data_IF_630833070763
#
_entry.id   IF_630833070763
#
_cell.length_a   1.000
_cell.length_b   1.000
_cell.length_c   1.000
_cell.angle_alpha   90.00
_cell.angle_beta   90.00
_cell.angle_gamma   90.00
#
_symmetry.space_group_name_H-M   'P 1'
#
loop_
_entity.id
_entity.type
_entity.pdbx_description
1 polymer ?
#
# COMPACT_ATOMS: atom_id res chain seq x y z
N UNK A 1 -15.14 29.79 -2.79
CA UNK A 1 -15.82 30.08 -1.99
C UNK A 1 -15.43 28.92 -0.92
N UNK A 2 -14.48 28.95 0.00
CA UNK A 2 -14.22 27.83 1.62
C UNK A 2 -16.01 27.60 2.21
N UNK A 3 -16.16 26.37 2.33
CA UNK A 3 -17.02 25.87 3.02
C UNK A 3 -16.93 26.18 4.12
N UNK A 4 -18.09 27.03 4.78
CA UNK A 4 -17.46 27.61 6.08
C UNK A 4 -17.81 26.03 7.48
N UNK A 5 -17.74 24.94 6.72
CA UNK A 5 -18.22 23.79 7.62
C UNK A 5 -17.43 22.86 7.09
N UNK A 6 -16.75 22.73 6.70
CA UNK A 6 -15.69 21.88 6.06
C UNK A 6 -16.33 20.27 6.12
N UNK A 7 -16.19 19.08 5.68
CA UNK A 7 -16.27 17.79 5.95
C UNK A 7 -15.04 17.11 6.80
N UNK A 8 -15.24 16.69 8.42
CA UNK A 8 -14.30 16.29 9.09
C UNK A 8 -12.99 15.47 8.33
N UNK A 9 -12.01 15.70 9.39
CA UNK A 9 -10.83 14.88 9.05
C UNK A 9 -10.83 13.84 9.21
N UNK A 10 -10.83 12.48 9.10
CA UNK A 10 -11.12 11.02 9.28
C UNK A 10 -10.13 10.47 9.37
N UNK A 11 -9.45 9.08 10.70
CA UNK A 11 -8.63 8.34 10.58
C UNK A 11 -8.17 7.62 9.53
N UNK A 12 -9.26 7.80 8.31
CA UNK A 12 -9.28 7.06 7.15
C UNK A 12 -8.48 7.78 6.27
N UNK A 13 -8.95 9.25 6.10
CA UNK A 13 -8.19 10.05 5.39
C UNK A 13 -6.94 10.36 5.71
N UNK A 14 -6.35 10.12 7.17
CA UNK A 14 -5.31 10.05 7.94
C UNK A 14 -4.25 9.07 7.70
N UNK A 15 -4.92 8.19 7.38
CA UNK A 15 -4.51 6.82 6.75
C UNK A 15 -3.84 6.67 5.32
N UNK A 16 -5.12 7.28 4.17
CA UNK A 16 -4.50 7.15 3.12
C UNK A 16 -3.65 8.46 3.16
N UNK A 17 -3.05 9.76 3.37
CA UNK A 17 -2.78 10.69 3.08
C UNK A 17 -0.98 10.16 3.98
N UNK A 18 -1.10 9.48 4.87
CA UNK A 18 0.09 8.95 4.91
C UNK A 18 0.74 7.49 4.53
N UNK A 19 -0.32 7.23 3.43
CA UNK A 19 0.53 6.40 2.51
C UNK A 19 0.62 7.25 1.37
N UNK A 20 -0.07 8.12 1.17
CA UNK A 20 0.36 8.87 -0.55
C UNK A 20 -1.30 9.99 -0.62
N UNK A 21 -0.34 11.31 -0.50
CA UNK A 21 -1.11 12.41 -0.63
C UNK A 21 -2.45 12.29 -1.77
N UNK A 22 -2.01 12.22 -2.86
CA UNK A 22 -2.84 12.01 -3.75
C UNK A 22 -4.32 11.37 -3.56
N UNK A 23 -3.53 10.17 -3.10
CA UNK A 23 -4.64 8.93 -2.22
C UNK A 23 -5.87 9.66 -1.08
N UNK A 24 -5.43 10.63 -0.72
CA UNK A 24 -6.39 11.31 0.39
C UNK A 24 -7.49 12.10 -0.31
N UNK A 25 -6.39 12.61 -1.25
CA UNK A 25 -6.77 14.19 -2.06
C UNK A 25 -8.43 13.77 -3.00
N UNK A 26 -8.43 12.04 -3.42
CA UNK A 26 -8.94 11.39 -4.14
C UNK A 26 -10.37 10.76 -3.15
N UNK A 27 -9.44 10.39 -2.09
CA UNK A 27 -10.82 9.53 -1.31
C UNK A 27 -11.50 10.47 -0.67
N UNK A 28 -11.33 11.79 -1.14
CA UNK A 28 -12.39 13.14 -0.50
C UNK A 28 -13.31 13.74 -1.68
N UNK A 29 -12.26 13.60 -3.02
CA UNK A 29 -13.22 14.43 -3.74
C UNK A 29 -13.14 13.13 -5.13
N UNK A 30 -12.34 12.19 -5.28
CA UNK A 30 -12.28 11.75 -6.67
C UNK A 30 -13.58 10.62 -7.00
N UNK A 31 -14.03 10.35 -8.03
CA UNK A 31 -15.35 9.51 -8.42
C UNK A 31 -15.51 8.67 -8.05
N UNK A 32 -16.15 8.04 -6.70
CA UNK A 32 -16.23 7.12 -6.16
C UNK A 32 -16.18 5.53 -7.39
N UNK A 33 -16.97 6.05 -8.01
CA UNK A 33 -17.52 4.48 -9.08
C UNK A 33 -16.36 4.26 -10.13
N UNK A 34 -15.26 5.00 -9.78
CA UNK A 34 -13.71 4.52 -10.41
C UNK A 34 -12.69 3.98 -9.26
N UNK A 35 -13.58 3.64 -8.16
CA UNK A 35 -12.43 3.11 -7.07
C UNK A 35 -12.52 1.57 -6.85
N UNK A 36 -11.05 0.95 -7.62
CA UNK A 36 -11.49 -0.39 -7.63
C UNK A 36 -11.10 -0.63 -5.92
N UNK A 37 -11.91 -2.14 -6.01
CA UNK A 37 -11.95 -3.08 -4.64
C UNK A 37 -10.77 -4.00 -4.85
N UNK A 38 -10.26 -4.26 -4.23
CA UNK A 38 -9.18 -5.28 -4.03
C UNK A 38 -9.70 -6.79 -2.82
N UNK A 39 -9.50 -7.99 -3.21
CA UNK A 39 -9.50 -9.06 -2.47
C UNK A 39 -8.57 -9.03 -1.01
N UNK A 40 -7.46 -8.39 -1.45
CA UNK A 40 -6.39 -8.20 -0.32
C UNK A 40 -7.20 -7.23 1.28
N UNK A 41 -7.77 -6.49 0.40
CA UNK A 41 -8.52 -5.94 1.55
C UNK A 41 -9.21 -7.01 2.59
N UNK A 42 -9.56 -8.01 2.57
CA UNK A 42 -10.31 -8.95 2.72
C UNK A 42 -9.61 -9.66 3.62
N UNK A 43 -8.37 -9.98 3.28
CA UNK A 43 -6.88 -10.89 3.86
C UNK A 43 -6.72 -10.05 5.12
N UNK A 44 -6.92 -8.85 4.57
CA UNK A 44 -6.10 -7.76 5.73
C UNK A 44 -6.98 -7.69 7.14
N UNK A 45 -8.23 -7.70 6.77
CA UNK A 45 -9.35 -7.53 8.08
C UNK A 45 -9.48 -8.79 8.42
N UNK A 46 -9.08 -10.52 8.14
CA UNK A 46 -9.43 -11.39 8.62
C UNK A 46 -7.95 -11.62 9.58
N UNK A 47 -6.98 -11.29 8.35
CA UNK A 47 -5.49 -10.82 9.67
C UNK A 47 -5.09 -9.72 11.11
N UNK A 48 -6.37 -9.34 10.92
CA UNK A 48 -6.81 -7.95 12.32
C UNK A 48 -7.69 -8.80 13.19
N UNK A 49 -8.66 -9.71 12.10
CA UNK A 49 -9.63 -10.00 13.18
C UNK A 49 -9.09 -11.52 14.33
N UNK A 50 -8.14 -12.19 13.13
CA UNK A 50 -6.97 -13.37 13.90
C UNK A 50 -6.22 -12.66 15.37
N UNK A 51 -5.60 -11.39 14.95
CA UNK A 51 -5.23 -10.42 16.23
C UNK A 51 -6.06 -10.45 17.52
N UNK A 52 -7.43 -10.13 16.65
CA UNK A 52 -7.76 -9.24 18.02
C UNK A 52 -8.72 -10.66 18.88
N UNK A 53 -9.13 -11.67 17.81
CA UNK A 53 -9.20 -12.58 18.69
C UNK A 53 -8.63 -13.22 19.69
N UNK A 54 -7.34 -13.38 19.21
CA UNK A 54 -6.33 -14.06 19.81
C UNK A 54 -6.07 -13.00 21.32
N UNK A 55 -6.26 -11.54 21.24
CA UNK A 55 -6.08 -10.62 22.41
C UNK A 55 -7.65 -10.71 23.59
N UNK A 56 -8.75 -10.85 22.42
CA UNK A 56 -9.91 -10.83 23.24
C UNK A 56 -10.58 -12.00 23.00
N UNK A 57 -10.33 -12.80 23.48
CA UNK A 57 -11.43 -14.39 22.86
C UNK A 57 -13.12 -14.21 23.00
N UNK A 58 -13.55 -12.94 24.06
CA UNK A 58 -14.70 -13.22 23.91
C UNK A 58 -15.33 -11.68 23.06
N UNK A 59 -16.99 -12.23 22.65
CA UNK A 59 -17.19 -11.51 21.89
C UNK A 59 -17.15 -9.91 22.33
N UNK A 60 -16.38 -8.85 20.95
CA UNK A 60 -16.75 -7.16 21.74
C UNK A 60 -18.46 -7.03 21.65
N UNK A 61 -17.99 -5.77 22.55
CA UNK A 61 -19.56 -5.33 22.82
C UNK A 61 -19.40 -3.99 21.47
N UNK A 62 -20.21 -3.61 21.12
CA UNK A 62 -20.57 -2.46 20.23
C UNK A 62 -21.20 -0.96 20.76
N UNK A 63 -20.13 -0.02 20.54
CA UNK A 63 -20.71 1.04 20.45
C UNK A 63 -20.89 1.80 22.25
N UNK A 64 -21.51 2.85 22.31
CA UNK A 64 -20.78 3.42 23.53
C UNK A 64 -21.71 2.90 24.81
N UNK A 65 -23.05 2.21 24.43
CA UNK A 65 -23.71 1.22 25.42
C UNK A 65 -22.55 0.21 26.22
N UNK A 66 -22.14 -1.07 25.22
CA UNK A 66 -21.44 -1.52 25.65
C UNK A 66 -19.45 -0.86 26.07
N UNK A 67 -19.34 0.25 25.92
CA UNK A 67 -17.93 0.61 26.33
C UNK A 67 -18.82 1.27 27.79
N UNK A 68 -19.99 1.57 28.09
CA UNK A 68 -20.52 2.06 29.76
C UNK A 68 -20.51 1.37 30.74
N UNK A 69 -21.14 0.12 29.76
CA UNK A 69 -21.25 -1.26 30.69
C UNK A 69 -20.14 -1.91 31.09
N UNK A 70 -18.66 -1.27 30.71
CA UNK A 70 -17.70 -2.04 30.67
C UNK A 70 -17.22 -3.50 30.08
N UNK A 71 -17.58 -3.56 28.95
CA UNK A 71 -17.16 -5.12 28.00
C UNK A 71 -15.87 -5.15 27.81
N UNK A 72 -15.24 -6.17 27.98
CA UNK A 72 -13.77 -6.26 27.75
C UNK A 72 -13.25 -5.79 26.74
N UNK A 73 -13.86 -5.44 25.52
CA UNK A 73 -13.29 -5.23 24.20
C UNK A 73 -15.13 -4.16 23.50
N UNK A 74 -14.49 -2.85 22.92
CA UNK A 74 -15.96 -2.37 21.99
C UNK A 74 -15.32 -2.43 20.97
N UNK A 75 -16.01 -2.50 19.72
CA UNK A 75 -16.01 -2.28 18.24
C UNK A 75 -17.04 -1.20 18.21
N UNK A 76 -16.66 -0.20 17.06
CA UNK A 76 -17.77 0.73 16.47
C UNK A 76 -18.06 1.89 17.23
N UNK A 77 -17.26 2.53 17.84
CA UNK A 77 -17.28 3.53 18.63
C UNK A 77 -16.78 4.38 17.71
N UNK A 78 -17.78 5.56 17.81
CA UNK A 78 -17.40 6.44 16.60
C UNK A 78 -16.88 7.62 17.73
N UNK A 79 -15.54 8.16 17.54
CA UNK A 79 -15.26 9.22 18.76
C UNK A 79 -14.82 10.32 17.37
N UNK A 80 -15.41 11.38 18.44
CA UNK A 80 -15.33 12.91 17.70
C UNK A 80 -14.66 14.34 18.83
N UNK A 81 -13.99 14.71 18.00
CA UNK A 81 -13.27 15.99 18.60
C UNK A 81 -12.67 17.10 17.95
N UNK A 82 -11.79 18.19 17.77
CA UNK A 82 -11.18 19.20 17.59
C UNK A 82 -9.41 18.87 17.27
N UNK A 83 -8.71 19.32 16.04
CA UNK A 83 -7.71 19.47 16.56
C UNK A 83 -7.50 20.86 16.55
N UNK A 84 -5.94 20.96 17.15
CA UNK A 84 -5.53 22.50 17.99
C UNK A 84 -6.20 23.44 16.65
N UNK A 85 -5.97 23.42 15.47
CA UNK A 85 -6.22 24.31 14.60
C UNK A 85 -7.84 24.38 14.37
N UNK A 86 -8.40 24.20 15.61
CA UNK A 86 -10.45 23.64 15.16
C UNK A 86 -10.73 23.27 14.20
N UNK A 87 -10.04 22.19 13.28
CA UNK A 87 -11.10 21.21 12.55
C UNK A 87 -11.57 19.86 12.92
N UNK A 88 -12.63 20.05 12.67
CA UNK A 88 -13.40 18.74 13.07
C UNK A 88 -13.04 17.50 12.76
N UNK A 89 -12.87 16.95 13.65
CA UNK A 89 -11.88 15.61 13.28
C UNK A 89 -13.25 14.00 14.07
N UNK A 90 -12.79 13.06 12.90
CA UNK A 90 -13.84 12.13 13.68
C UNK A 90 -12.93 10.59 13.32
N UNK A 91 -13.47 9.85 14.54
CA UNK A 91 -12.22 8.52 14.12
C UNK A 91 -13.19 6.91 14.49
N UNK A 92 -12.71 6.44 13.93
CA UNK A 92 -13.54 4.56 14.92
C UNK A 92 -12.67 3.74 14.51
N UNK A 93 -12.11 3.45 15.93
CA UNK A 93 -10.86 2.56 16.16
C UNK A 93 -11.37 1.52 15.83
N UNK A 94 -10.02 0.37 14.91
CA UNK A 94 -10.70 -0.80 14.96
C UNK A 94 -11.39 -1.88 16.26
N UNK A 95 -10.42 -1.72 17.24
CA UNK A 95 -10.80 -2.21 18.75
C UNK A 95 -10.54 -1.39 19.88
N UNK A 96 -11.27 -1.36 21.02
CA UNK A 96 -11.10 -0.50 22.01
C UNK A 96 -10.86 -1.82 23.05
N UNK A 97 -9.89 -1.75 24.21
CA UNK A 97 -9.89 -2.63 25.20
C UNK A 97 -9.82 -2.16 26.28
N UNK A 98 -10.67 -2.54 27.19
CA UNK A 98 -10.64 -1.97 28.78
C UNK A 98 -9.47 -2.77 29.38
N UNK A 99 -9.17 -1.17 30.15
CA UNK A 99 -8.22 -1.40 31.18
C UNK A 99 -8.56 -0.79 32.97
N UNK A 100 -7.93 -0.93 33.86
CA UNK A 100 -8.29 -1.03 35.16
C UNK A 100 -7.80 0.57 35.41
N UNK A 101 -8.44 1.39 35.03
CA UNK A 101 -8.47 2.78 35.20
C UNK A 101 -10.16 4.22 35.82
N UNK A 102 -10.12 4.68 36.50
CA UNK A 102 -11.34 5.27 36.43
C UNK A 102 -11.59 6.37 35.35
N UNK A 103 -12.80 6.32 34.56
CA UNK A 103 -13.32 7.33 33.53
C UNK A 103 -14.29 7.93 33.46
N UNK A 104 -15.26 8.60 32.65
CA UNK A 104 -16.60 9.18 32.77
C UNK A 104 -17.62 7.76 32.61
N UNK A 105 -17.05 6.22 32.32
CA UNK A 105 -17.78 5.31 32.19
C UNK A 105 -17.92 4.79 33.58
N UNK A 106 -17.30 5.12 34.68
CA UNK A 106 -17.19 4.40 35.97
C UNK A 106 -15.15 3.98 36.69
N UNK A 107 -15.18 2.70 37.00
CA UNK A 107 -14.23 2.21 37.41
C UNK A 107 -13.26 1.60 36.48
N UNK A 108 -13.80 1.79 35.28
CA UNK A 108 -12.77 1.25 34.10
C UNK A 108 -12.66 2.27 32.51
N UNK A 109 -11.65 2.46 31.98
CA UNK A 109 -11.39 2.94 30.80
C UNK A 109 -11.15 2.22 29.58
N UNK A 110 -10.23 2.69 28.68
CA UNK A 110 -10.51 2.11 27.30
C UNK A 110 -9.00 2.31 27.06
N UNK A 111 -8.27 1.79 26.18
CA UNK A 111 -6.69 2.07 25.36
C UNK A 111 -7.56 1.44 23.82
N UNK A 112 -6.80 2.43 22.77
CA UNK A 112 -7.19 2.10 21.26
C UNK A 112 -6.30 0.72 20.86
N UNK A 113 -6.27 0.11 20.18
CA UNK A 113 -5.79 -0.92 19.64
C UNK A 113 -6.26 -1.56 17.83
N UNK A 114 -4.80 -1.54 17.51
CA UNK A 114 -4.97 -1.80 16.10
C UNK A 114 -3.26 -2.90 15.75
N UNK A 115 -4.39 -3.63 14.79
CA UNK A 115 -4.01 -5.20 14.20
C UNK A 115 -2.34 -3.93 12.63
N UNK A 116 -1.17 -4.77 13.25
CA UNK A 116 -0.44 -4.75 11.99
C UNK A 116 -0.38 -5.69 11.02
N UNK A 117 -0.22 -5.35 9.75
CA UNK A 117 1.00 -6.06 9.01
C UNK A 117 2.26 -5.66 8.85
N UNK A 118 2.94 -6.74 8.76
CA UNK A 118 4.59 -6.38 8.30
C UNK A 118 5.40 -6.47 9.84
N UNK A 119 6.16 -6.58 9.93
CA UNK A 119 7.36 -6.83 11.04
C UNK A 119 7.30 -5.21 11.62
N UNK A 120 7.22 -4.01 11.20
CA UNK A 120 7.81 -3.37 11.98
C UNK A 120 6.16 -2.11 12.37
N UNK A 121 6.28 -1.80 13.43
CA UNK A 121 5.45 -0.45 13.74
C UNK A 121 5.78 0.57 12.87
N UNK A 122 5.17 1.07 12.03
CA UNK A 122 5.06 2.37 11.53
C UNK A 122 4.62 3.96 11.73
N UNK A 123 5.32 4.70 10.99
CA UNK A 123 4.28 6.38 11.36
C UNK A 123 3.17 6.28 11.20
N UNK A 124 2.36 5.37 10.07
CA UNK A 124 0.80 5.64 10.13
C UNK A 124 0.10 5.02 11.05
N UNK A 125 0.55 3.65 11.76
CA UNK A 125 0.51 3.20 13.49
C UNK A 125 0.40 4.23 13.90
N UNK A 126 1.85 4.84 14.66
CA UNK A 126 1.83 5.19 15.74
C UNK A 126 0.69 6.39 15.60
N UNK A 127 0.67 7.68 14.01
CA UNK A 127 0.01 8.87 14.17
C UNK A 127 -1.77 7.67 14.21
N UNK A 128 -2.25 7.26 13.65
CA UNK A 128 -3.74 6.38 14.12
C UNK A 128 -3.84 6.49 15.54
N UNK A 129 -2.93 5.97 16.23
CA UNK A 129 -2.97 5.63 17.74
C UNK A 129 -3.61 6.69 18.48
N UNK A 130 -2.31 7.75 17.81
CA UNK A 130 -2.16 8.57 18.90
C UNK A 130 -3.94 9.42 18.65
N UNK A 131 -3.93 9.81 17.05
CA UNK A 131 -5.78 10.27 17.50
C UNK A 131 -7.09 9.63 17.84
N UNK A 132 -6.39 8.19 18.15
CA UNK A 132 -7.82 7.74 18.64
C UNK A 132 -7.56 7.58 20.00
N UNK A 133 -6.24 7.65 20.33
CA UNK A 133 -5.77 8.00 21.98
C UNK A 133 -6.81 9.38 22.05
N UNK A 134 -6.14 10.55 21.44
CA UNK A 134 -7.05 11.98 21.98
C UNK A 134 -7.85 11.67 22.23
N UNK A 135 -8.71 11.54 21.17
CA UNK A 135 -10.32 11.61 20.75
C UNK A 135 -10.76 10.40 21.79
N UNK A 136 -10.74 9.53 22.37
CA UNK A 136 -11.05 8.73 22.93
C UNK A 136 -10.49 9.45 25.23
N UNK A 137 -9.41 9.82 25.04
CA UNK A 137 -9.16 10.79 26.15
C UNK A 137 -10.48 11.48 26.71
N UNK A 138 -10.21 12.33 25.38
CA UNK A 138 -11.95 13.68 25.49
C UNK A 138 -12.73 13.07 25.64
N UNK A 139 -13.32 11.74 25.43
CA UNK A 139 -14.42 10.81 25.23
C UNK A 139 -14.66 10.80 26.31
N UNK A 140 -13.85 9.78 26.99
CA UNK A 140 -13.90 8.99 28.48
C UNK A 140 -13.39 9.47 29.45
N UNK A 141 -12.55 11.17 29.55
CA UNK A 141 -12.63 11.85 30.25
C UNK A 141 -11.29 11.49 31.51
N UNK A 142 -10.37 10.79 30.64
CA UNK A 142 -9.36 10.06 31.35
C UNK A 142 -8.77 10.11 30.42
N UNK A 143 -7.08 9.75 31.05
CA UNK A 143 -5.70 9.80 30.12
C UNK A 143 -5.86 8.91 29.41
N UNK A 144 -5.22 8.99 28.10
CA UNK A 144 -4.85 7.53 27.66
C UNK A 144 -3.26 7.57 26.72
N UNK A 145 -2.42 7.08 28.04
CA UNK A 145 -0.94 7.01 27.64
C UNK A 145 -0.51 6.22 27.07
N UNK A 146 -1.00 5.00 26.57
CA UNK A 146 -0.62 3.66 25.76
C UNK A 146 -1.67 3.74 24.43
N UNK A 147 -1.40 3.55 23.21
CA UNK A 147 -2.20 2.50 22.52
C UNK A 147 -1.44 1.02 22.69
N UNK A 148 -1.79 -0.25 21.87
CA UNK A 148 -1.50 -1.48 21.30
C UNK A 148 -1.55 -1.72 19.97
N UNK A 149 -0.12 -1.98 19.67
CA UNK A 149 0.19 -2.25 18.56
C UNK A 149 0.16 -3.85 18.71
N UNK A 150 -0.49 -4.90 17.68
CA UNK A 150 -0.77 -6.52 17.61
C UNK A 150 -0.31 -6.60 16.23
N UNK A 151 0.75 -7.96 16.39
CA UNK A 151 0.62 -8.90 15.18
C UNK A 151 0.50 -10.23 15.40
N UNK A 152 0.45 -11.16 14.18
CA UNK A 152 0.83 -12.78 14.88
C UNK A 152 2.26 -12.52 14.34
N UNK A 153 2.73 -13.19 15.17
CA UNK A 153 4.40 -13.96 14.97
C UNK A 153 4.60 -15.42 14.84
N UNK A 154 5.64 -16.15 14.54
CA UNK A 154 5.48 -17.84 14.41
C UNK A 154 5.22 -18.37 16.09
N UNK A 155 5.47 -17.59 17.25
CA UNK A 155 5.07 -17.94 18.12
C UNK A 155 3.62 -17.85 19.01
N UNK A 156 2.66 -17.03 17.91
CA UNK A 156 1.70 -16.37 18.46
C UNK A 156 1.27 -14.98 18.57
N UNK A 157 0.95 -14.42 19.33
CA UNK A 157 -0.01 -12.89 19.56
C UNK A 157 1.69 -11.86 19.92
N UNK A 158 1.86 -11.39 19.30
CA UNK A 158 3.09 -10.23 19.62
C UNK A 158 2.26 -9.01 19.97
N UNK A 159 2.22 -8.04 20.80
CA UNK A 159 1.81 -7.04 21.74
C UNK A 159 3.03 -6.36 21.96
N UNK A 160 2.68 -4.63 21.14
CA UNK A 160 3.73 -3.59 21.74
C UNK A 160 3.14 -2.22 21.85
N UNK A 161 3.46 -2.40 23.68
CA UNK A 161 2.67 -0.76 24.01
C UNK A 161 3.43 0.01 23.36
N UNK A 162 2.57 0.93 23.05
CA UNK A 162 2.88 2.22 22.50
C UNK A 162 2.95 3.23 22.94
N UNK A 163 3.60 4.18 23.32
CA UNK A 163 3.40 5.35 24.36
C UNK A 163 2.84 6.67 23.48
N UNK A 164 1.58 7.12 23.93
CA UNK A 164 1.20 8.38 23.06
C UNK A 164 1.52 9.79 23.70
N UNK A 165 2.61 10.01 23.47
CA UNK A 165 3.38 11.11 24.29
C UNK A 165 3.43 12.49 23.61
N UNK A 166 3.60 13.64 24.32
CA UNK A 166 3.40 15.11 24.04
C UNK A 166 3.97 15.41 22.80
N UNK A 167 5.43 14.82 22.29
CA UNK A 167 5.77 14.78 20.58
C UNK A 167 5.57 13.70 20.03
N UNK A 168 4.76 13.00 20.30
CA UNK A 168 4.08 12.08 19.10
C UNK A 168 2.43 13.14 19.15
N UNK A 169 2.16 13.75 19.90
CA UNK A 169 0.71 13.92 19.53
C UNK A 169 1.21 15.67 18.75
N UNK A 170 2.48 16.57 19.13
CA UNK A 170 2.52 17.61 18.29
C UNK A 170 2.95 16.64 16.89
N UNK A 171 4.22 15.40 16.83
CA UNK A 171 3.56 14.94 15.05
C UNK A 171 2.14 14.66 14.58
N UNK A 172 1.38 14.58 15.55
CA UNK A 172 -0.29 14.50 14.79
C UNK A 172 -0.50 15.54 14.16
N UNK A 173 -0.09 16.84 15.36
CA UNK A 173 -1.16 17.90 14.43
C UNK A 173 -0.57 18.60 13.62
N UNK A 174 0.76 18.66 13.45
CA UNK A 174 1.63 19.65 11.81
C UNK A 174 0.77 17.92 10.79
N UNK A 175 0.59 17.08 10.87
CA UNK A 175 0.12 15.78 9.57
C UNK A 175 -1.25 16.40 9.57
N UNK A 176 -2.11 16.34 10.64
CA UNK A 176 -3.58 17.36 10.70
C UNK A 176 -3.39 18.13 9.57
N UNK A 177 -2.62 19.43 9.86
CA UNK A 177 -2.55 20.90 9.35
C UNK A 177 -2.01 20.64 8.32
N UNK A 178 -1.11 19.71 7.17
CA UNK A 178 -1.13 19.19 5.83
C UNK A 178 -1.39 18.57 5.55
N UNK A 179 -2.99 17.64 6.38
CA UNK A 179 -3.58 17.11 5.57
C UNK A 179 -4.96 17.86 5.31
N UNK A 180 -5.33 18.60 5.72
CA UNK A 180 -6.25 19.69 5.64
C UNK A 180 -6.06 20.75 4.64
N UNK A 181 -4.47 20.75 4.63
CA UNK A 181 -4.28 21.94 3.16
C UNK A 181 -4.41 21.47 1.90
N UNK A 182 -3.73 20.05 1.75
CA UNK A 182 -3.71 19.39 0.84
C UNK A 182 -4.93 19.21 -0.02
N UNK A 183 -5.91 18.91 1.25
CA UNK A 183 -7.37 18.72 0.79
C UNK A 183 -7.84 19.95 0.57
N UNK A 184 -7.84 20.88 0.78
CA UNK A 184 -8.37 22.21 0.20
C UNK A 184 -7.50 22.54 -1.60
N UNK A 185 -6.61 21.85 -1.64
CA UNK A 185 -5.53 21.84 -2.84
C UNK A 185 -7.32 21.54 -4.43
N UNK A 186 -7.57 22.25 -5.42
CA UNK A 186 -8.20 22.63 -6.31
C UNK A 186 -8.44 21.23 -6.95
N UNK A 187 -6.83 20.62 -7.32
CA UNK A 187 -6.64 19.29 -8.31
C UNK A 187 -5.52 18.45 -7.04
N UNK A 188 -5.74 17.02 -7.84
CA UNK A 188 -4.90 16.36 -6.77
C UNK A 188 -3.28 16.23 -6.82
N UNK A 189 -3.16 16.35 -6.09
CA UNK A 189 -1.30 16.24 -5.57
C UNK A 189 -0.48 15.40 -6.99
N UNK A 190 0.32 15.58 -7.47
CA UNK A 190 1.15 14.66 -8.31
C UNK A 190 1.51 13.47 -8.05
N UNK A 191 1.29 12.39 -8.62
CA UNK A 191 1.73 11.18 -9.03
C UNK A 191 2.80 10.80 -7.95
N UNK A 192 2.97 9.57 -7.27
CA UNK A 192 3.97 9.23 -6.69
C UNK A 192 4.94 9.19 -7.81
N UNK A 193 6.52 9.12 -7.24
CA UNK A 193 7.66 8.81 -8.31
C UNK A 193 7.98 7.40 -8.32
N UNK A 194 7.47 6.64 -7.07
CA UNK A 194 7.26 5.43 -7.22
C UNK A 194 6.34 4.86 -6.82
N UNK A 195 5.75 4.08 -7.96
CA UNK A 195 4.38 3.73 -8.02
C UNK A 195 4.17 2.15 -7.92
N UNK A 196 5.15 1.30 -7.65
CA UNK A 196 5.47 -0.10 -7.09
C UNK A 196 4.44 -0.36 -5.93
N UNK A 197 4.28 1.17 -5.33
CA UNK A 197 3.71 0.84 -4.05
C UNK A 197 1.42 1.61 -4.13
N UNK A 198 1.70 1.69 -5.76
CA UNK A 198 0.39 1.63 -5.79
C UNK A 198 -0.55 0.29 -6.07
N UNK A 199 0.54 -0.56 -6.61
CA UNK A 199 -0.23 -2.14 -6.88
C UNK A 199 -1.71 -2.76 -6.33
N UNK A 200 -1.65 -2.45 -4.56
CA UNK A 200 -3.02 -2.41 -4.22
C UNK A 200 -4.17 -1.15 -3.61
N UNK A 201 -3.47 0.05 -4.29
CA UNK A 201 -4.63 1.41 -4.41
C UNK A 201 -5.67 1.20 -5.11
N UNK A 202 -6.70 1.24 -4.45
CA UNK A 202 -8.05 1.26 -4.96
C UNK A 202 -8.46 2.38 -6.39
N UNK A 203 -7.31 3.55 -6.45
CA UNK A 203 -6.99 4.11 -6.99
C UNK A 203 -6.28 4.26 -8.13
N UNK A 204 -5.57 2.89 -8.28
CA UNK A 204 -4.50 3.02 -9.28
C UNK A 204 -4.98 2.66 -11.05
N UNK A 205 -6.34 2.38 -11.26
CA UNK A 205 -6.24 2.25 -12.63
C UNK A 205 -6.38 3.78 -13.04
N UNK A 206 -7.08 4.99 -12.15
CA UNK A 206 -7.35 6.48 -12.61
C UNK A 206 -5.74 6.77 -12.73
N UNK A 207 -5.07 6.62 -11.62
CA UNK A 207 -3.34 7.54 -11.80
C UNK A 207 -2.72 6.74 -13.01
N UNK A 208 -2.85 5.31 -13.26
CA UNK A 208 -2.28 4.67 -14.28
C UNK A 208 -2.33 5.49 -15.51
N UNK A 209 -3.44 5.40 -16.05
CA UNK A 209 -4.02 6.29 -17.16
C UNK A 209 -3.98 7.33 -17.37
N UNK A 210 -3.48 8.58 -16.17
CA UNK A 210 -2.76 9.76 -15.85
C UNK A 210 -1.54 9.37 -16.46
N UNK A 211 -0.89 8.70 -15.72
CA UNK A 211 0.66 8.47 -15.83
C UNK A 211 0.88 8.21 -17.16
N UNK A 212 0.25 7.21 -18.04
CA UNK A 212 0.34 6.73 -19.47
C UNK A 212 0.25 8.03 -20.57
N UNK A 213 -0.79 8.78 -20.34
CA UNK A 213 -1.08 9.96 -20.55
C UNK A 213 0.15 11.12 -20.95
N UNK A 214 0.78 11.26 -19.55
CA UNK A 214 1.55 12.00 -19.24
C UNK A 214 3.32 11.53 -19.86
N UNK A 215 3.13 10.25 -20.21
CA UNK A 215 4.43 9.43 -20.50
C UNK A 215 5.56 9.22 -19.62
N UNK A 216 5.01 9.66 -18.06
CA UNK A 216 5.45 9.64 -16.91
C UNK A 216 6.29 8.11 -16.87
N UNK A 217 8.29 8.57 -16.23
CA UNK A 217 8.94 7.81 -15.92
C UNK A 217 8.69 6.35 -15.05
N UNK A 218 7.25 6.44 -14.35
CA UNK A 218 7.23 5.44 -13.39
C UNK A 218 6.53 4.37 -13.91
N UNK A 219 6.35 4.71 -15.26
CA UNK A 219 6.05 3.13 -16.38
C UNK A 219 6.84 2.58 -16.57
N UNK A 220 8.40 3.36 -16.76
CA UNK A 220 9.51 2.32 -16.77
C UNK A 220 9.97 1.37 -15.77
N UNK A 221 9.99 0.09 -15.99
CA UNK A 221 10.27 -0.99 -14.78
C UNK A 221 11.87 -0.35 -14.63
N UNK A 222 11.96 -0.54 -13.33
CA UNK A 222 13.35 -0.32 -12.81
C UNK A 222 14.11 0.76 -12.69
N UNK A 223 12.73 2.17 -12.92
CA UNK A 223 12.49 3.50 -11.83
C UNK A 223 11.78 3.13 -10.76
N UNK A 224 12.46 3.58 -9.58
CA UNK A 224 12.53 3.63 -8.56
C UNK A 224 12.16 5.69 -8.22
N UNK A 225 11.73 6.17 -6.96
CA UNK A 225 11.95 7.35 -6.86
C UNK A 225 13.29 7.74 -7.36
N UNK A 226 14.15 7.54 -6.36
CA UNK A 226 15.55 8.40 -6.58
C UNK A 226 15.94 7.99 -7.84
N UNK A 227 15.77 7.13 -8.49
CA UNK A 227 16.19 6.79 -10.16
C UNK A 227 15.87 7.79 -11.14
N UNK A 228 14.19 8.15 -10.80
CA UNK A 228 13.59 8.95 -11.55
C UNK A 228 14.39 10.70 -10.99
N UNK A 229 14.40 10.97 -10.20
CA UNK A 229 15.16 12.23 -9.30
C UNK A 229 16.11 12.67 -10.12
N UNK A 230 16.98 11.45 -10.29
CA UNK A 230 18.41 11.65 -10.91
C UNK A 230 18.14 12.17 -12.10
N UNK A 231 16.98 11.55 -12.59
CA UNK A 231 16.92 11.28 -14.53
C UNK A 231 15.79 12.72 -14.56
N UNK A 232 14.90 13.66 -13.70
CA UNK A 232 14.65 14.88 -13.97
C UNK A 232 15.59 16.21 -13.72
N UNK A 233 16.84 15.47 -13.06
CA UNK A 233 18.07 16.56 -12.49
C UNK A 233 18.96 16.58 -14.03
N UNK A 234 19.02 15.40 -14.75
CA UNK A 234 19.24 15.15 -15.85
C UNK A 234 18.75 16.04 -17.30
N UNK A 235 17.16 16.32 -16.97
CA UNK A 235 16.45 17.41 -17.91
C UNK A 235 15.58 15.75 -18.86
N UNK A 236 15.53 14.21 -18.00
CA UNK A 236 15.23 13.44 -19.13
C UNK A 236 13.46 13.52 -17.47
N UNK A 237 12.30 13.72 -18.34
CA UNK A 237 11.15 14.10 -17.70
C UNK A 237 9.90 13.48 -18.10
N UNK A 238 11.01 12.55 -19.25
CA UNK A 238 9.07 11.50 -19.55
C UNK A 238 9.91 10.33 -20.11
N UNK A 239 8.70 9.21 -20.95
CA UNK A 239 9.02 8.13 -21.44
C UNK A 239 9.82 8.47 -22.92
N UNK A 240 9.18 9.20 -23.33
CA UNK A 240 9.64 9.59 -25.20
C UNK A 240 11.15 10.27 -25.02
N UNK A 241 11.35 11.18 -24.01
CA UNK A 241 12.82 11.93 -23.99
C UNK A 241 13.48 10.54 -23.66
N UNK A 242 13.59 9.69 -22.69
CA UNK A 242 14.26 8.37 -22.43
C UNK A 242 14.69 7.35 -23.45
N UNK A 243 13.70 7.43 -24.03
CA UNK A 243 13.65 6.47 -25.35
C UNK A 243 14.24 6.89 -26.35
N UNK A 244 14.36 8.10 -27.08
CA UNK A 244 15.54 8.90 -27.54
C UNK A 244 16.45 9.12 -27.07
N UNK A 245 16.97 8.62 -25.35
CA UNK A 245 18.34 9.04 -25.11
C UNK A 245 19.43 8.11 -26.28
N UNK A 246 20.94 8.38 -25.95
CA UNK A 246 21.82 7.57 -26.00
C UNK A 246 22.09 6.87 -24.91
N UNK A 247 22.35 5.74 -24.65
CA UNK A 247 22.27 4.94 -23.80
C UNK A 247 23.81 4.75 -23.00
N UNK A 248 24.82 4.81 -23.88
CA UNK A 248 26.76 5.40 -23.24
C UNK A 248 26.48 6.21 -22.52
N UNK A 249 25.89 7.56 -23.47
CA UNK A 249 26.21 8.71 -22.74
C UNK A 249 24.86 9.34 -21.44
N UNK A 250 24.04 8.53 -21.55
CA UNK A 250 22.82 8.41 -19.92
C UNK A 250 23.92 7.61 -19.18
N UNK A 251 24.68 6.58 -19.29
CA UNK A 251 25.25 5.83 -18.37
C UNK A 251 26.42 6.58 -18.17
N UNK A 252 26.98 7.40 -18.86
CA UNK A 252 28.45 8.42 -17.95
C UNK A 252 27.85 9.26 -17.46
N UNK A 253 26.65 9.95 -17.70
CA UNK A 253 25.98 11.25 -16.65
C UNK A 253 25.64 10.28 -15.62
N UNK A 254 24.97 8.95 -15.43
CA UNK A 254 24.35 8.26 -14.05
C UNK A 254 25.57 7.61 -13.38
N UNK A 255 26.38 7.65 -13.72
CA UNK A 255 27.95 7.19 -13.36
C UNK A 255 28.62 8.36 -12.06
N UNK A 256 28.09 9.74 -12.53
CA UNK A 256 28.56 10.80 -11.66
C UNK A 256 27.59 10.13 -10.10
N UNK A 257 26.53 9.62 -10.03
CA UNK A 257 25.33 8.95 -8.92
C UNK A 257 25.37 8.13 -8.59
N UNK A 258 26.82 7.06 -8.69
CA UNK A 258 26.67 5.61 -8.60
C UNK A 258 26.95 4.72 -9.65
N UNK A 259 27.70 3.65 -9.39
CA UNK A 259 28.31 2.97 -10.46
C UNK A 259 26.77 2.08 -11.05
N UNK A 260 25.99 1.53 -9.80
CA UNK A 260 24.68 1.00 -9.80
C UNK A 260 23.98 1.46 -11.01
N UNK A 261 24.13 2.79 -11.40
CA UNK A 261 22.97 3.71 -11.84
C UNK A 261 23.47 3.50 -13.15
N UNK A 262 24.92 3.38 -13.65
CA UNK A 262 25.48 3.26 -14.59
C UNK A 262 24.94 2.16 -15.27
N UNK A 263 25.15 0.96 -14.84
CA UNK A 263 24.92 -0.32 -15.07
C UNK A 263 23.86 -0.64 -15.94
N UNK A 264 22.49 0.21 -15.17
CA UNK A 264 21.27 -0.12 -15.60
C UNK A 264 20.16 1.06 -16.70
N UNK A 265 21.62 2.00 -17.10
CA UNK A 265 21.45 2.81 -17.96
C UNK A 265 20.96 2.51 -19.61
N UNK A 266 21.64 1.61 -20.13
CA UNK A 266 20.95 0.73 -21.54
C UNK A 266 19.99 0.15 -21.86
N UNK A 267 19.45 -1.02 -20.34
CA UNK A 267 18.19 -1.22 -20.36
C UNK A 267 17.14 -0.81 -20.13
N UNK A 268 17.33 0.56 -19.45
CA UNK A 268 16.38 1.50 -18.78
C UNK A 268 15.81 2.30 -20.17
N UNK A 269 16.68 2.74 -21.47
CA UNK A 269 16.57 3.40 -22.38
C UNK A 269 16.12 2.17 -23.28
N UNK A 270 16.64 0.85 -23.12
CA UNK A 270 15.71 -0.47 -24.38
C UNK A 270 14.71 -0.28 -23.26
N UNK A 271 13.55 -0.26 -22.37
CA UNK A 271 12.68 -0.59 -22.16
C UNK A 271 11.89 0.53 -22.79
N UNK A 272 12.58 1.89 -22.41
CA UNK A 272 11.77 2.51 -22.62
C UNK A 272 10.90 2.37 -24.15
N UNK A 273 11.95 2.55 -25.16
CA UNK A 273 11.80 2.05 -26.51
C UNK A 273 10.87 1.40 -27.17
N UNK A 274 11.22 -0.15 -25.74
CA UNK A 274 10.02 -1.05 -26.18
C UNK A 274 8.45 -0.36 -25.76
N UNK A 275 8.65 0.35 -24.81
CA UNK A 275 7.28 0.69 -24.28
C UNK A 275 6.47 2.16 -25.18
N UNK A 276 7.67 3.01 -25.77
CA UNK A 276 7.04 3.73 -26.85
C UNK A 276 6.61 3.10 -27.69
N UNK A 277 7.83 2.09 -28.66
CA UNK A 277 7.49 1.59 -29.72
C UNK A 277 6.36 0.31 -30.10
N UNK A 278 5.91 0.01 -28.49
CA UNK A 278 5.05 -1.12 -28.43
C UNK A 278 5.30 -2.41 -29.29
N UNK A 279 6.84 -2.37 -29.83
CA UNK A 279 7.49 -3.54 -30.10
C UNK A 279 8.61 -4.48 -29.15
N UNK A 280 8.06 -5.61 -28.65
CA UNK A 280 8.82 -5.90 -28.02
C UNK A 280 10.82 -6.12 -28.42
N UNK A 281 11.76 -5.90 -27.64
CA UNK A 281 12.89 -5.93 -28.07
C UNK A 281 13.62 -7.29 -27.23
N UNK A 282 14.58 -7.86 -28.07
CA UNK A 282 15.30 -9.47 -27.75
C UNK A 282 16.65 -8.58 -27.16
N UNK A 283 17.47 -8.45 -25.61
CA UNK A 283 18.57 -7.87 -25.36
C UNK A 283 19.47 -8.86 -25.40
N UNK A 284 19.39 -10.06 -25.35
CA UNK A 284 20.00 -11.67 -25.08
C UNK A 284 19.75 -12.18 -26.51
N UNK A 285 20.63 -12.84 -27.53
CA UNK A 285 20.45 -13.49 -28.55
C UNK A 285 20.84 -15.11 -28.26
N UNK A 286 21.28 -15.46 -26.88
CA UNK A 286 21.07 -16.97 -26.69
C UNK A 286 19.83 -17.45 -25.90
N UNK A 287 19.48 -18.43 -25.86
CA UNK A 287 18.29 -19.42 -25.50
C UNK A 287 19.05 -19.44 -23.83
N UNK A 288 18.25 -19.25 -22.56
CA UNK A 288 18.42 -19.22 -21.48
C UNK A 288 19.10 -21.08 -21.03
N UNK A 289 18.67 -21.37 -21.50
CA UNK A 289 18.46 -22.99 -21.55
C UNK A 289 19.00 -24.00 -22.52
N UNK A 290 20.42 -24.14 -22.76
CA UNK A 290 20.75 -24.78 -23.80
C UNK A 290 20.91 -26.19 -24.18
N UNK A 291 20.61 -26.97 -22.53
CA UNK A 291 20.02 -28.25 -22.51
C UNK A 291 18.40 -28.34 -23.22
N UNK A 292 18.01 -27.36 -23.52
CA UNK A 292 17.22 -27.40 -24.41
C UNK A 292 16.87 -28.32 -25.47
N UNK A 293 18.10 -27.95 -26.39
CA UNK A 293 18.08 -28.55 -27.86
C UNK A 293 18.81 -30.34 -27.77
N UNK A 294 18.92 -30.94 -26.81
CA UNK A 294 19.27 -32.20 -26.65
C UNK A 294 18.14 -33.01 -26.04
N UNK A 295 17.17 -32.33 -25.28
CA UNK A 295 16.01 -32.81 -24.56
C UNK A 295 15.54 -33.38 -26.24
N UNK A 296 14.37 -34.58 -25.58
CA UNK A 296 14.03 -35.47 -26.28
C UNK A 296 12.37 -35.19 -26.35
N UNK A 297 12.53 -33.97 -24.93
CA UNK A 297 11.07 -33.83 -24.07
C UNK A 297 11.20 -32.30 -23.32
N UNK A 298 9.96 -32.24 -23.24
CA UNK A 298 9.66 -30.93 -22.45
C UNK A 298 8.23 -30.83 -21.76
N UNK A 299 8.31 -30.72 -20.70
CA UNK A 299 7.26 -30.38 -19.90
C UNK A 299 7.28 -28.81 -19.43
N UNK A 300 6.69 -28.22 -19.63
CA UNK A 300 6.21 -26.59 -19.51
C UNK A 300 5.33 -26.76 -18.17
N UNK A 301 5.44 -26.07 -17.11
CA UNK A 301 4.68 -25.90 -16.09
C UNK A 301 4.81 -24.66 -15.94
N UNK A 302 3.17 -23.92 -15.75
CA UNK A 302 2.95 -22.47 -15.57
C UNK A 302 1.57 -22.70 -14.33
N UNK A 303 1.66 -21.72 -14.05
CA UNK A 303 0.95 -21.40 -12.31
C UNK A 303 0.05 -20.22 -12.69
N UNK A 304 -1.01 -20.31 -12.44
CA UNK A 304 -1.90 -18.62 -11.92
C UNK A 304 -1.89 -18.80 -11.03
N UNK A 305 -1.99 -17.77 -10.15
CA UNK A 305 -2.08 -17.12 -8.79
C UNK A 305 -2.59 -16.02 -8.60
N UNK A 306 -3.35 -15.75 -7.68
CA UNK A 306 -3.98 -14.72 -7.21
C UNK A 306 -3.38 -14.33 -6.01
N UNK A 307 -2.63 -13.58 -5.87
CA UNK A 307 -1.61 -13.13 -5.22
C UNK A 307 -2.60 -12.01 -4.06
N UNK A 308 -3.43 -11.53 -4.19
CA UNK A 308 -4.83 -11.08 -3.09
C UNK A 308 -5.23 -11.91 -2.62
N UNK A 309 -5.24 -13.14 -2.68
CA UNK A 309 -6.85 -14.44 -2.17
C UNK A 309 -5.21 -15.04 -1.57
N UNK A 310 -3.90 -14.95 -2.08
CA UNK A 310 -3.01 -15.91 -1.28
C UNK A 310 -3.63 -17.70 -1.84
N UNK A 311 -3.87 -17.69 -3.11
CA UNK A 311 -4.39 -18.89 -3.89
C UNK A 311 -3.97 -18.89 -5.20
N UNK A 312 -3.46 -20.18 -5.48
CA UNK A 312 -2.89 -20.95 -6.69
C UNK A 312 -4.10 -21.15 -7.20
N UNK A 313 -5.24 -20.99 -8.41
CA UNK A 313 -5.91 -21.36 -9.08
C UNK A 313 -5.84 -22.04 -10.35
N UNK A 314 -4.75 -22.39 -10.86
CA UNK A 314 -4.62 -22.69 -12.49
C UNK A 314 -3.26 -23.10 -12.44
N UNK A 315 -3.04 -24.17 -12.38
CA UNK A 315 -2.10 -25.48 -12.57
C UNK A 315 -2.15 -25.73 -14.34
N UNK A 316 -1.24 -24.74 -15.17
CA UNK A 316 -1.12 -25.30 -16.57
C UNK A 316 0.31 -26.83 -16.41
N UNK A 317 -0.22 -27.85 -17.50
CA UNK A 317 1.09 -28.70 -17.58
C UNK A 317 1.02 -29.01 -19.33
N UNK A 318 1.93 -28.53 -19.90
CA UNK A 318 2.14 -28.77 -21.90
C UNK A 318 3.37 -29.95 -21.79
N UNK A 319 3.36 -31.21 -22.06
CA UNK A 319 4.08 -32.07 -22.40
C UNK A 319 4.15 -31.70 -24.03
N UNK A 320 5.41 -31.25 -24.53
CA UNK A 320 6.16 -31.36 -25.83
C UNK A 320 7.26 -32.78 -26.01
N UNK A 321 6.44 -33.35 -26.97
CA UNK A 321 7.70 -34.32 -27.36
C UNK A 321 8.97 -33.76 -28.51
N UNK A 322 10.05 -34.43 -28.91
CA UNK A 322 10.70 -33.64 -29.69
C UNK A 322 11.44 -34.26 -30.33
N UNK A 323 11.24 -34.93 -31.70
CA UNK A 323 11.46 -36.08 -32.61
C UNK A 323 13.17 -36.06 -33.24
N UNK A 324 13.88 -34.77 -32.81
CA UNK A 324 15.49 -34.81 -33.50
C UNK A 324 15.84 -33.34 -33.37
N UNK A 325 16.75 -33.06 -34.10
CA UNK A 325 16.97 -31.84 -34.67
C UNK A 325 16.13 -31.05 -35.61
N UNK A 326 15.43 -29.88 -34.99
CA UNK A 326 14.39 -29.08 -35.67
C UNK A 326 14.02 -28.15 -34.45
N UNK A 327 12.82 -26.77 -34.76
CA UNK A 327 12.25 -26.29 -33.75
C UNK A 327 11.17 -26.93 -33.37
N UNK A 328 10.87 -27.04 -31.62
CA UNK A 328 10.00 -27.61 -31.11
C UNK A 328 8.79 -27.58 -32.07
N UNK A 329 7.89 -28.64 -31.82
CA UNK A 329 6.26 -28.31 -32.08
C UNK A 329 5.72 -26.99 -31.96
N UNK A 330 5.17 -26.82 -32.54
CA UNK A 330 4.10 -26.01 -32.27
C UNK A 330 2.59 -26.53 -31.07
N UNK A 331 2.28 -25.75 -29.87
CA UNK A 331 1.12 -26.79 -28.92
C UNK A 331 0.13 -26.50 -29.61
N UNK A 332 -0.40 -27.51 -29.67
CA UNK A 332 -2.20 -27.44 -30.01
C UNK A 332 -2.99 -27.79 -28.69
N UNK A 333 -4.06 -27.67 -28.74
CA UNK A 333 -4.72 -27.55 -27.69
C UNK A 333 -5.01 -28.26 -27.11
N UNK A 334 -4.65 -29.88 -27.56
CA UNK A 334 -4.91 -31.33 -26.94
C UNK A 334 -4.19 -31.65 -26.67
N UNK A 335 -3.17 -30.61 -26.36
CA UNK A 335 -1.66 -30.95 -26.01
C UNK A 335 -1.22 -30.37 -24.16
N UNK A 336 -2.46 -29.58 -24.16
CA UNK A 336 -3.11 -28.64 -22.73
C UNK A 336 -4.15 -29.79 -21.68
N UNK A 337 -3.37 -30.57 -20.59
CA UNK A 337 -3.83 -31.17 -19.84
C UNK A 337 -3.86 -30.31 -18.59
N UNK A 338 -5.42 -29.81 -18.17
CA UNK A 338 -5.64 -29.18 -16.91
C UNK A 338 -5.37 -30.22 -15.77
N UNK A 339 -4.46 -29.90 -14.87
CA UNK A 339 -4.28 -30.60 -13.65
C UNK A 339 -5.67 -30.02 -12.36
N UNK A 340 -6.68 -31.05 -12.20
CA UNK A 340 -7.82 -30.58 -11.06
C UNK A 340 -7.65 -31.34 -9.96
#
# INVERSE_FOLDING_TARGET
MVDPNPPPLTDRLLRSWLRCRRRAWLDRHGPSRRRLWSAHRGLALEDQLRCFVALVPQRPGRGEAAAALGAPAVVGLRLRGRSNAGRRLEAQPNLLQRVTSGSAWGSHAYRPVLARQGRNTTREHRLLLALWGRLLAERQRAAVPHGLVLAMGERGLVQERLALSPNLQAQLDGALEKLAEELELPTPPPLLNDRRKCTLCGWRGLCDAEAQAEGHLSEVNGIGGKRRDLLLELGITSLQELAGSDPDSLAERLALHGEQHREVAPQLVAQARVQAGGQPLRLVPSPALPELELASGALIYDIESDPDARDDFLHGLLRLGHAGRGPWPEPRQRDYQPLL
#
